data_IF_285330534752
#
_entry.id   IF_285330534752
#
_cell.length_a   1.000
_cell.length_b   1.000
_cell.length_c   1.000
_cell.angle_alpha   90.00
_cell.angle_beta   90.00
_cell.angle_gamma   90.00
#
_symmetry.space_group_name_H-M   'P 1'
#
loop_
_entity.id
_entity.type
_entity.pdbx_description
1 polymer ?
#
# COMPACT_ATOMS: atom_id res chain seq x y z
N UNK A 1 -5.79 -18.41 -5.15
CA UNK A 1 -4.82 -17.46 -4.41
C UNK A 1 -5.33 -16.49 -5.02
N UNK A 2 -5.25 -15.39 -4.32
CA UNK A 2 -4.96 -13.65 -4.46
C UNK A 2 -3.46 -13.63 -5.03
N UNK A 3 -3.66 -13.16 -6.15
CA UNK A 3 -2.17 -12.38 -6.62
C UNK A 3 -2.17 -11.34 -6.49
N UNK A 4 -0.70 -11.35 -5.66
CA UNK A 4 -0.28 -10.02 -4.31
C UNK A 4 -0.17 -8.87 -4.93
N UNK A 5 0.72 -9.07 -6.22
CA UNK A 5 0.49 -7.80 -7.78
C UNK A 5 -0.25 -7.10 -7.88
N UNK A 6 -1.26 -7.85 -8.46
CA UNK A 6 -2.85 -7.54 -8.43
C UNK A 6 -3.53 -6.92 -7.36
N UNK A 7 -3.56 -7.24 -6.43
CA UNK A 7 -3.87 -6.47 -5.04
C UNK A 7 -3.52 -5.27 -5.17
N UNK A 8 -1.94 -5.43 -4.97
CA UNK A 8 -1.43 -4.26 -4.30
C UNK A 8 -1.63 -3.02 -5.66
N UNK A 9 -1.45 -3.32 -6.71
CA UNK A 9 -1.97 -2.48 -7.71
C UNK A 9 -3.47 -2.02 -7.80
N UNK A 10 -4.07 -3.21 -7.34
CA UNK A 10 -5.27 -2.50 -7.46
C UNK A 10 -5.62 -1.33 -6.23
N UNK A 11 -5.13 -1.79 -4.98
CA UNK A 11 -5.21 -1.07 -3.49
C UNK A 11 -4.86 0.35 -3.91
N UNK A 12 -3.19 0.47 -4.30
CA UNK A 12 -2.91 1.92 -4.64
C UNK A 12 -3.79 2.49 -5.66
N UNK A 13 -3.80 1.90 -6.65
CA UNK A 13 -5.02 2.79 -7.62
C UNK A 13 -6.29 3.42 -6.87
N UNK A 14 -6.93 2.53 -5.81
CA UNK A 14 -7.65 2.79 -5.03
C UNK A 14 -7.67 4.23 -4.03
N UNK A 15 -6.59 3.88 -3.28
CA UNK A 15 -5.73 5.17 -2.96
C UNK A 15 -5.43 6.59 -3.43
N UNK A 16 -5.15 6.51 -4.74
CA UNK A 16 -4.84 7.45 -5.62
C UNK A 16 -6.26 8.23 -5.84
N UNK A 17 -7.29 7.41 -6.26
CA UNK A 17 -8.45 7.90 -6.37
C UNK A 17 -9.14 8.79 -5.13
N UNK A 18 -8.59 8.36 -4.02
CA UNK A 18 -9.49 8.87 -2.70
C UNK A 18 -8.61 10.13 -2.51
N UNK A 19 -7.31 9.99 -2.27
CA UNK A 19 -6.46 11.45 -2.41
C UNK A 19 -6.87 12.52 -3.10
N UNK A 20 -6.96 12.15 -4.46
CA UNK A 20 -7.00 13.03 -5.59
C UNK A 20 -8.63 13.71 -5.10
N UNK A 21 -9.53 12.85 -4.85
CA UNK A 21 -10.87 13.30 -4.65
C UNK A 21 -10.66 14.30 -3.39
N UNK A 22 -10.35 13.78 -1.94
CA UNK A 22 -10.10 14.46 -1.09
C UNK A 22 -8.76 15.39 -0.81
N UNK A 23 -8.30 15.80 -1.56
CA UNK A 23 -7.06 16.48 -1.84
C UNK A 23 -5.92 16.43 -0.91
N UNK A 24 -5.51 14.82 -0.10
CA UNK A 24 -4.57 14.46 0.34
C UNK A 24 -5.28 13.00 0.82
N UNK A 25 -3.90 12.43 1.34
CA UNK A 25 -4.10 10.97 1.77
C UNK A 25 -4.40 11.03 3.05
N UNK A 26 -5.14 10.66 3.56
CA UNK A 26 -5.83 9.91 4.74
C UNK A 26 -5.96 8.94 5.63
N UNK A 27 -4.80 8.01 6.08
CA UNK A 27 -4.88 6.74 6.19
C UNK A 27 -6.06 6.27 7.10
N UNK A 28 -6.72 7.01 8.14
CA UNK A 28 -7.24 6.50 9.21
C UNK A 28 -8.80 6.66 8.17
N UNK A 29 -9.52 7.34 7.26
CA UNK A 29 -10.34 7.43 6.02
C UNK A 29 -10.24 6.43 4.89
N UNK A 30 -9.14 6.18 4.84
CA UNK A 30 -8.71 5.76 3.22
C UNK A 30 -7.88 4.38 3.46
N UNK A 31 -7.75 3.80 4.44
CA UNK A 31 -7.13 2.85 4.32
C UNK A 31 -8.39 1.29 4.94
N UNK A 32 -9.58 1.59 5.50
CA UNK A 32 -10.70 1.03 5.84
C UNK A 32 -11.57 0.99 4.40
N UNK A 33 -11.20 1.70 3.77
CA UNK A 33 -12.44 1.89 2.47
C UNK A 33 -11.58 1.25 1.40
N UNK A 34 -10.20 0.89 1.04
CA UNK A 34 -9.69 0.79 0.34
C UNK A 34 -9.47 -1.39 0.70
N UNK A 35 -8.98 -1.28 2.01
CA UNK A 35 -9.36 -2.39 2.12
C UNK A 35 -10.39 -3.43 2.17
N UNK A 36 -11.67 -2.56 2.74
CA UNK A 36 -13.01 -3.17 2.42
C UNK A 36 -13.43 -3.11 0.80
N UNK A 37 -12.80 -2.26 -0.01
CA UNK A 37 -13.09 -2.57 -1.64
C UNK A 37 -12.27 -3.74 -2.06
N UNK A 38 -10.76 -4.03 -1.53
CA UNK A 38 -10.19 -5.06 -1.96
C UNK A 38 -10.49 -6.64 -1.38
N UNK A 39 -11.24 -6.67 -0.09
CA UNK A 39 -12.01 -7.64 0.09
C UNK A 39 -12.97 -8.37 -0.54
N UNK A 40 -13.78 -7.34 -1.14
CA UNK A 40 -15.27 -7.66 -1.55
C UNK A 40 -14.51 -8.11 -3.06
N UNK A 41 -13.58 -7.14 -3.57
CA UNK A 41 -12.96 -7.97 -5.26
C UNK A 41 -12.52 -8.38 -5.10
N UNK A 42 -11.68 -9.15 -4.03
CA UNK A 42 -11.13 -10.34 -4.36
C UNK A 42 -11.35 -11.72 -3.57
N UNK A 43 -12.59 -12.02 -3.23
CA UNK A 43 -13.43 -12.43 -2.33
C UNK A 43 -12.45 -12.90 -1.30
N UNK A 44 -12.19 -12.09 -0.32
CA UNK A 44 -11.13 -12.35 0.92
C UNK A 44 -11.84 -11.06 2.01
N UNK A 45 -11.32 -11.39 3.14
CA UNK A 45 -11.57 -10.43 4.36
C UNK A 45 -11.04 -8.93 4.60
N UNK A 46 -11.39 -7.97 4.70
CA UNK A 46 -10.06 -6.55 4.68
C UNK A 46 -9.12 -6.94 5.11
N UNK A 47 -9.23 -7.47 6.23
CA UNK A 47 -7.47 -8.03 7.31
C UNK A 47 -6.89 -8.60 6.45
N UNK A 48 -7.25 -9.94 5.61
CA UNK A 48 -6.80 -10.78 4.88
C UNK A 48 -6.07 -10.04 3.58
N UNK A 49 -6.75 -8.82 3.14
CA UNK A 49 -6.30 -8.36 2.22
C UNK A 49 -5.24 -6.83 2.35
N UNK A 50 -5.43 -6.43 3.58
CA UNK A 50 -4.27 -5.89 4.49
C UNK A 50 -2.58 -7.07 4.83
N UNK A 51 -3.01 -7.85 5.21
CA UNK A 51 -1.55 -8.85 4.86
C UNK A 51 -1.27 -8.86 3.81
N UNK A 52 -1.81 -9.56 2.23
CA UNK A 52 -1.43 -9.42 1.36
C UNK A 52 -0.59 -8.66 0.56
N UNK A 53 -1.37 -7.23 0.80
CA UNK A 53 -1.04 -5.57 0.62
C UNK A 53 0.53 -5.59 1.30
N UNK A 54 0.72 -6.31 2.54
CA UNK A 54 2.01 -5.74 3.55
C UNK A 54 2.81 -6.60 2.80
N UNK A 55 2.45 -7.67 2.46
CA UNK A 55 3.64 -8.49 1.90
C UNK A 55 4.00 -8.61 0.91
N UNK A 56 3.38 -7.94 -0.34
CA UNK A 56 3.91 -7.39 -1.45
C UNK A 56 5.21 -6.01 -1.17
N UNK A 57 4.17 -5.00 -0.24
CA UNK A 57 4.88 -4.05 -0.09
C UNK A 57 6.10 -4.39 0.41
N UNK A 58 6.40 -4.85 1.67
CA UNK A 58 7.33 -5.41 1.98
C UNK A 58 8.77 -6.04 1.12
N UNK A 59 8.11 -6.79 0.33
CA UNK A 59 9.10 -6.82 -0.98
C UNK A 59 9.18 -5.94 -2.01
N UNK A 60 8.81 -4.93 -2.49
CA UNK A 60 8.92 -4.06 -2.95
C UNK A 60 9.89 -3.28 -2.51
N UNK A 61 10.03 -2.92 -0.96
CA UNK A 61 10.82 -2.06 -0.09
C UNK A 61 12.10 -2.89 -0.26
N UNK A 62 12.18 -4.25 -0.02
CA UNK A 62 13.50 -4.66 0.30
C UNK A 62 14.22 -4.53 -1.37
N UNK A 63 13.20 -4.86 -2.48
CA UNK A 63 14.06 -4.76 -4.04
C UNK A 63 14.60 -3.06 -4.05
N UNK A 64 13.95 -2.33 -3.43
CA UNK A 64 14.28 -0.66 -3.56
C UNK A 64 15.60 -0.25 -2.34
N UNK A 65 15.20 -1.13 -1.58
CA UNK A 65 16.91 -0.91 -0.94
C UNK A 65 18.00 -1.57 -1.27
N UNK A 66 17.77 -2.73 -1.77
CA UNK A 66 19.14 -3.69 -2.01
C UNK A 66 19.11 -3.08 -3.73
N UNK A 67 18.82 -2.09 -4.21
CA UNK A 67 19.00 -1.33 -5.95
C UNK A 67 18.98 -2.53 -7.09
N UNK A 68 17.60 -3.52 -6.45
CA UNK A 68 17.27 -4.34 -7.35
C UNK A 68 16.15 -3.51 -8.56
N UNK A 69 15.84 -2.66 -8.53
CA UNK A 69 14.61 -2.41 -9.49
C UNK A 69 14.04 -0.86 -8.78
N UNK A 70 13.84 0.07 -10.35
CA UNK A 70 13.26 1.38 -10.54
C UNK A 70 12.08 1.48 -9.88
N UNK A 71 11.33 0.94 -8.76
CA UNK A 71 9.86 0.97 -8.45
C UNK A 71 9.36 2.19 -8.33
N UNK A 72 8.23 2.77 -8.69
CA UNK A 72 7.94 4.07 -7.97
C UNK A 72 7.34 4.01 -7.04
N UNK A 73 7.81 4.33 -6.09
CA UNK A 73 7.70 4.78 -4.87
C UNK A 73 5.89 5.66 -5.04
N UNK A 74 5.09 5.11 -4.31
CA UNK A 74 3.80 5.56 -4.00
C UNK A 74 3.55 6.26 -2.78
N UNK A 75 2.92 7.36 -2.45
CA UNK A 75 3.11 8.25 -1.78
C UNK A 75 2.64 7.75 -0.31
N UNK A 76 1.97 6.40 -0.23
CA UNK A 76 2.09 5.88 0.94
C UNK A 76 3.25 4.96 1.25
N UNK A 77 4.33 4.29 0.31
CA UNK A 77 4.80 3.66 0.39
C UNK A 77 6.37 4.95 1.03
N UNK A 78 6.30 5.53 0.39
CA UNK A 78 6.80 6.98 0.55
C UNK A 78 7.15 7.82 2.42
N UNK A 79 5.36 8.06 2.59
CA UNK A 79 5.43 7.94 3.84
C UNK A 79 5.79 7.01 5.49
N UNK A 80 5.48 5.73 4.89
CA UNK A 80 6.12 4.73 5.74
C UNK A 80 7.46 4.73 5.45
N UNK A 81 8.21 4.86 4.64
CA UNK A 81 9.37 5.10 4.73
C UNK A 81 10.08 6.16 5.21
N UNK A 82 9.30 7.10 5.16
CA UNK A 82 9.78 8.45 5.22
C UNK A 82 9.54 8.12 7.41
N UNK A 83 8.59 7.92 7.68
CA UNK A 83 8.12 7.61 9.09
C UNK A 83 9.37 6.67 9.62
N UNK A 84 9.39 5.13 9.18
CA UNK A 84 10.71 4.00 9.60
C UNK A 84 12.39 4.88 9.35
N UNK A 85 12.39 5.77 8.37
CA UNK A 85 13.52 6.68 8.47
C UNK A 85 13.55 7.46 9.75
N UNK A 86 13.13 7.88 9.93
CA UNK A 86 12.85 9.45 11.05
C UNK A 86 13.22 8.58 12.02
N UNK A 87 12.44 7.12 12.70
CA UNK A 87 12.16 6.75 13.81
C UNK A 87 13.72 5.86 14.16
N UNK A 88 14.54 5.66 13.07
CA UNK A 88 15.89 4.81 12.93
C UNK A 88 16.96 5.80 13.61
N UNK A 89 17.04 6.89 13.11
CA UNK A 89 17.79 8.04 12.93
C UNK A 89 17.45 9.40 13.93
N UNK A 90 16.39 9.37 14.71
CA UNK A 90 16.41 10.10 15.42
C UNK A 90 16.65 9.28 16.96
#
# INVERSE_FOLDING_TARGET
>A
MVDKKILYSFCVRKWEELEQKDGEYNPERHDPIVLKAAGRKFGITPEEAGIIYDQELAVLTENAITGKSNYVLTPRLKAILDRERKERFS
#
